data_IF_755679809175
#
_entry.id   IF_755679809175
#
_cell.length_a   1.000
_cell.length_b   1.000
_cell.length_c   1.000
_cell.angle_alpha   90.00
_cell.angle_beta   90.00
_cell.angle_gamma   90.00
#
_symmetry.space_group_name_H-M   'P 1'
#
loop_
_entity.id
_entity.type
_entity.pdbx_description
1 polymer ?
#
# COMPACT_ATOMS: atom_id res chain seq x y z
N UNK A 1 -11.63 8.45 23.31
CA UNK A 1 -11.40 7.80 22.04
C UNK A 1 -9.40 6.75 22.75
N UNK A 2 -9.40 5.80 22.77
CA UNK A 2 -8.32 5.22 23.09
C UNK A 2 -6.59 5.96 22.45
N UNK A 3 -5.78 5.65 23.13
CA UNK A 3 -4.40 6.63 22.77
C UNK A 3 -4.27 5.65 21.35
N UNK A 4 -4.07 4.38 21.44
CA UNK A 4 -3.55 3.97 19.96
C UNK A 4 -4.31 4.04 19.47
N UNK A 5 -5.20 4.70 18.76
CA UNK A 5 -6.42 5.61 17.77
C UNK A 5 -5.59 6.87 17.12
N UNK A 6 -5.41 7.13 18.27
CA UNK A 6 -4.55 8.55 17.78
C UNK A 6 -3.21 8.24 17.20
N UNK A 7 -2.19 7.38 18.00
CA UNK A 7 -0.93 7.16 16.91
C UNK A 7 -1.16 6.90 15.63
N UNK A 8 -2.21 6.03 15.26
CA UNK A 8 -2.07 5.15 13.69
C UNK A 8 -2.93 6.48 13.04
N UNK A 9 -3.66 8.01 13.54
CA UNK A 9 -4.06 9.07 13.02
C UNK A 9 -3.16 10.16 12.66
N UNK A 10 -2.19 9.37 12.37
CA UNK A 10 -1.00 10.65 12.11
C UNK A 10 -0.56 10.43 10.19
N UNK A 11 -1.73 10.71 9.75
CA UNK A 11 -2.19 10.47 8.23
C UNK A 11 -1.38 11.31 7.79
N UNK A 12 -0.75 12.80 8.35
CA UNK A 12 -0.17 14.00 7.96
C UNK A 12 1.48 13.42 7.94
N UNK A 13 1.73 12.86 8.50
CA UNK A 13 3.42 11.99 8.66
C UNK A 13 3.29 11.47 7.47
N UNK A 14 2.48 10.59 7.02
CA UNK A 14 2.38 9.96 6.05
C UNK A 14 2.44 10.09 4.57
N UNK A 15 1.51 11.61 4.39
CA UNK A 15 1.51 12.59 3.29
C UNK A 15 2.91 13.32 2.89
N UNK A 16 3.94 12.97 4.23
CA UNK A 16 5.53 13.39 4.18
C UNK A 16 6.34 12.53 3.22
N UNK A 17 5.93 11.06 3.52
CA UNK A 17 6.68 10.17 3.47
C UNK A 17 6.24 9.30 1.58
N UNK A 18 7.51 9.52 1.25
CA UNK A 18 7.34 8.75 -0.36
C UNK A 18 6.69 7.88 -0.51
N UNK A 19 6.03 7.01 -1.35
CA UNK A 19 4.64 5.78 -1.10
C UNK A 19 6.10 4.48 -1.55
N UNK A 20 6.92 5.11 -1.66
CA UNK A 20 8.29 3.83 -1.87
C UNK A 20 8.61 3.60 -0.40
N UNK A 21 9.07 4.76 0.57
CA UNK A 21 9.41 4.63 1.62
C UNK A 21 8.05 4.08 2.62
N UNK A 22 6.87 4.25 2.44
CA UNK A 22 5.96 3.82 2.98
C UNK A 22 5.85 2.54 2.77
N UNK A 23 6.00 1.81 1.82
CA UNK A 23 5.92 0.38 1.28
C UNK A 23 7.23 -0.22 2.46
N UNK A 24 8.30 0.07 2.47
CA UNK A 24 9.05 -0.49 2.79
C UNK A 24 9.05 -0.70 4.63
N UNK A 25 8.35 0.25 5.28
CA UNK A 25 7.88 0.42 6.63
C UNK A 25 6.83 -0.35 7.15
N UNK A 26 5.73 -0.15 5.86
CA UNK A 26 4.70 -1.38 6.37
C UNK A 26 5.28 -3.07 5.55
N UNK A 27 6.10 -3.30 4.92
CA UNK A 27 6.71 -4.95 5.00
C UNK A 27 7.19 -5.21 6.65
N UNK A 28 8.54 -4.19 6.70
CA UNK A 28 9.25 -4.25 7.91
C UNK A 28 8.30 -4.74 9.06
N UNK A 29 7.57 -3.69 9.18
CA UNK A 29 6.46 -3.54 10.62
C UNK A 29 5.03 -4.34 10.71
N UNK A 30 4.58 -5.04 9.65
CA UNK A 30 3.51 -5.84 9.55
C UNK A 30 3.41 -6.96 8.63
N UNK A 31 4.77 -7.30 7.79
CA UNK A 31 4.94 -8.56 7.43
C UNK A 31 4.04 -8.86 6.09
N UNK A 32 3.55 -10.10 6.19
CA UNK A 32 2.93 -11.06 5.30
C UNK A 32 1.03 -9.83 5.54
N UNK A 33 0.72 -9.46 6.53
CA UNK A 33 -0.24 -8.50 7.09
C UNK A 33 -0.10 -7.00 6.45
N UNK A 34 0.70 -6.53 5.87
CA UNK A 34 0.90 -5.41 5.08
C UNK A 34 -0.08 -5.03 3.99
N UNK A 35 -0.35 -5.73 3.22
CA UNK A 35 -1.08 -5.38 2.60
C UNK A 35 -3.00 -5.17 3.51
N UNK A 36 -2.70 -5.87 3.68
CA UNK A 36 -4.29 -5.73 5.27
C UNK A 36 -4.57 -4.68 5.83
N UNK A 37 -3.42 -4.20 6.19
CA UNK A 37 -3.26 -3.15 7.16
C UNK A 37 -3.05 -1.56 6.35
N UNK A 38 -2.66 -2.19 4.84
CA UNK A 38 -2.65 -1.10 4.25
C UNK A 38 -4.21 -0.45 3.50
N UNK A 39 -4.88 -1.53 3.54
CA UNK A 39 -6.49 -1.56 2.87
C UNK A 39 -7.22 -0.80 4.24
N UNK A 40 -6.88 -1.07 5.32
CA UNK A 40 -7.63 -0.98 6.53
C UNK A 40 -7.32 0.66 6.81
N UNK A 41 -6.06 0.83 6.23
CA UNK A 41 -6.18 2.85 6.17
C UNK A 41 -6.59 3.48 5.57
N UNK A 42 -6.52 2.77 4.81
CA UNK A 42 -7.02 3.44 3.00
C UNK A 42 -9.03 3.88 3.36
N UNK A 43 -9.35 2.67 3.67
CA UNK A 43 -10.91 2.79 4.56
C UNK A 43 -11.21 3.57 5.43
N UNK A 44 -9.96 3.61 6.65
CA UNK A 44 -9.90 4.85 7.25
C UNK A 44 -9.97 6.23 6.64
N UNK A 45 -9.52 6.58 6.06
CA UNK A 45 -9.40 7.67 5.27
C UNK A 45 -10.52 8.25 4.78
N UNK A 46 -11.06 7.05 3.98
CA UNK A 46 -12.07 7.31 3.31
C UNK A 46 -13.21 7.92 3.98
N UNK A 47 -13.69 6.80 5.17
CA UNK A 47 -14.67 6.99 6.08
C UNK A 47 -14.10 8.97 6.83
N UNK A 48 -13.07 9.29 6.96
CA UNK A 48 -12.72 10.23 7.99
C UNK A 48 -12.67 11.38 6.12
N UNK A 49 -13.12 11.14 5.35
CA UNK A 49 -13.62 12.48 3.93
C UNK A 49 -11.94 13.05 3.54
N UNK A 50 -11.29 12.16 3.33
CA UNK A 50 -9.60 12.19 3.53
C UNK A 50 -9.53 11.26 1.92
N UNK A 51 -9.78 11.66 0.65
CA UNK A 51 -9.76 10.98 -0.58
C UNK A 51 -8.18 10.99 -1.22
N UNK A 52 -6.83 11.91 -0.32
CA UNK A 52 -5.94 11.61 -1.22
C UNK A 52 -4.90 11.12 -0.51
N UNK A 53 -5.78 10.98 1.03
CA UNK A 53 -4.57 9.70 1.71
C UNK A 53 -5.47 8.30 1.40
N UNK A 54 -6.56 8.21 1.26
CA UNK A 54 -6.97 6.83 0.84
C UNK A 54 -6.24 6.40 -0.34
N UNK A 55 -6.30 7.31 -1.58
CA UNK A 55 -5.22 7.01 -2.89
C UNK A 55 -3.91 7.19 -2.38
N UNK A 56 -3.05 7.50 -1.28
CA UNK A 56 -1.91 6.79 -0.94
C UNK A 56 -1.73 5.60 -0.79
N UNK A 57 -2.74 5.33 0.20
CA UNK A 57 -2.56 3.79 0.79
C UNK A 57 -2.90 2.86 -0.17
N UNK A 58 -3.72 3.17 -1.44
CA UNK A 58 -3.91 2.57 -1.79
C UNK A 58 -2.85 2.24 -2.84
N UNK A 59 -2.25 3.40 -3.24
CA UNK A 59 -0.74 2.64 -3.94
C UNK A 59 0.26 2.18 -3.33
N UNK A 60 0.34 2.20 -1.91
CA UNK A 60 1.17 1.81 -1.03
C UNK A 60 0.37 0.16 -1.55
N UNK A 61 -0.33 -0.12 -0.94
CA UNK A 61 -1.18 -1.67 -1.36
C UNK A 61 -1.10 -2.34 -2.64
N UNK A 62 -0.93 -1.51 -3.82
CA UNK A 62 -0.69 -1.92 -5.37
C UNK A 62 0.77 -1.89 -5.04
N UNK A 63 1.95 -1.57 -4.61
CA UNK A 63 3.36 -1.68 -4.57
C UNK A 63 3.38 -2.91 -3.87
N UNK A 64 2.99 -3.32 -2.88
CA UNK A 64 2.58 -4.47 -1.58
C UNK A 64 2.53 -5.66 -2.09
N UNK A 65 1.50 -5.91 -3.52
CA UNK A 65 0.89 -6.79 -3.94
C UNK A 65 2.39 -7.75 -4.85
N UNK A 66 2.61 -8.86 -4.70
CA UNK A 66 3.73 -9.26 -5.34
C UNK A 66 2.93 -9.10 -7.40
N UNK A 67 3.86 -9.15 -8.12
CA UNK A 67 3.53 -8.90 -9.49
C UNK A 67 3.06 -10.34 -9.85
N UNK A 68 2.10 -10.66 -9.56
CA UNK A 68 1.23 -11.93 -10.02
C UNK A 68 0.93 -11.77 -11.34
N UNK A 69 2.36 -12.62 -12.40
CA UNK A 69 2.09 -12.47 -14.02
C UNK A 69 2.24 -11.16 -15.02
N UNK A 70 3.50 -11.06 -15.20
CA UNK A 70 3.66 -10.84 -16.23
C UNK A 70 3.54 -11.94 -17.24
N UNK A 71 2.38 -11.60 -18.34
CA UNK A 71 2.52 -12.99 -19.14
C UNK A 71 3.81 -12.99 -19.93
N UNK A 72 4.60 -14.26 -19.92
CA UNK A 72 5.24 -14.44 -20.85
C UNK A 72 4.77 -14.12 -21.88
N UNK A 73 5.24 -13.64 -22.60
CA UNK A 73 4.96 -13.21 -24.39
C UNK A 73 5.76 -14.70 -24.83
N UNK A 74 5.27 -15.62 -25.24
CA UNK A 74 5.90 -16.86 -26.03
C UNK A 74 6.45 -16.43 -27.30
N UNK A 75 7.84 -15.85 -27.47
CA UNK A 75 8.49 -15.90 -28.33
C UNK A 75 8.99 -17.80 -29.04
N UNK A 76 8.10 -17.71 -29.79
CA UNK A 76 7.92 -18.62 -30.62
C UNK A 76 9.22 -18.58 -31.34
N UNK A 77 10.79 -18.43 -31.30
CA UNK A 77 11.51 -18.42 -32.01
C UNK A 77 11.47 -19.28 -33.51
N UNK A 78 11.30 -18.26 -34.87
CA UNK A 78 11.36 -18.98 -35.74
C UNK A 78 12.19 -20.43 -35.97
N UNK A 79 11.54 -21.69 -36.22
CA UNK A 79 12.47 -22.64 -37.50
C UNK A 79 12.53 -23.03 -38.07
N UNK A 80 13.30 -22.23 -39.65
CA UNK A 80 13.47 -22.67 -40.83
C UNK A 80 12.78 -23.47 -41.58
#
# INVERSE_FOLDING_TARGET
>A
MPQSWKRSRNAALWRRLDPVQAVRVMADCYGEEAGAEALLRAFLEERDMNPDAARFWLRVYEALRPVAATPVSRQRSGRA
#
